data_IF_717558126708
#
_entry.id   IF_717558126708
#
_cell.length_a   1.000
_cell.length_b   1.000
_cell.length_c   1.000
_cell.angle_alpha   90.00
_cell.angle_beta   90.00
_cell.angle_gamma   90.00
#
_symmetry.space_group_name_H-M   'P 1'
#
loop_
_entity.id
_entity.type
_entity.pdbx_description
1 polymer ?
#
# COMPACT_ATOMS: atom_id res chain seq x y z
N UNK A 1 5.22 -8.17 -0.06
CA UNK A 1 4.94 -6.96 -0.65
C UNK A 1 3.66 -6.45 0.33
N UNK A 2 3.93 -5.41 0.52
CA UNK A 2 3.11 -4.37 1.60
C UNK A 2 1.76 -5.17 1.22
N UNK A 3 1.09 -4.79 0.20
CA UNK A 3 0.00 -5.13 -0.06
C UNK A 3 -0.46 -6.68 0.19
N UNK A 4 0.36 -7.61 0.20
CA UNK A 4 0.20 -8.96 0.11
C UNK A 4 0.10 -9.38 2.10
N UNK A 5 0.84 -8.62 2.97
CA UNK A 5 0.74 -8.68 4.13
C UNK A 5 0.03 -8.14 5.04
N UNK A 6 -1.28 -6.99 4.31
CA UNK A 6 -2.64 -5.92 4.97
C UNK A 6 -3.76 -6.44 4.38
N UNK A 7 -4.51 -6.49 5.38
CA UNK A 7 -6.07 -7.21 5.76
C UNK A 7 -6.49 -6.13 5.86
N UNK A 8 -8.14 -6.30 5.55
CA UNK A 8 -9.45 -5.85 6.07
C UNK A 8 -9.75 -6.05 7.45
N UNK A 9 -9.43 -4.72 8.15
CA UNK A 9 -9.98 -5.08 9.39
C UNK A 9 -11.21 -5.63 9.52
N UNK A 10 -12.01 -5.94 10.55
CA UNK A 10 -13.70 -6.13 10.61
C UNK A 10 -14.34 -4.73 10.83
N UNK A 11 -14.99 -4.66 9.67
CA UNK A 11 -15.40 -3.37 9.40
C UNK A 11 -15.21 -2.12 9.63
N UNK A 12 -13.94 -1.13 9.17
CA UNK A 12 -14.05 0.40 9.78
C UNK A 12 -14.20 0.52 8.18
N UNK A 13 -15.14 1.60 7.67
CA UNK A 13 -15.22 2.94 6.31
C UNK A 13 -13.76 3.21 5.76
N UNK A 14 -13.53 2.66 4.68
CA UNK A 14 -12.28 3.35 4.04
C UNK A 14 -11.05 1.88 3.76
N UNK A 15 -11.09 0.86 4.66
CA UNK A 15 -10.24 0.02 4.45
C UNK A 15 -10.05 -0.80 3.01
N UNK A 16 -11.46 -0.80 2.35
CA UNK A 16 -11.40 -1.03 0.71
C UNK A 16 -10.84 -0.10 -0.01
N UNK A 17 -10.75 1.29 0.14
CA UNK A 17 -10.50 2.35 -0.61
C UNK A 17 -8.75 2.04 -0.25
N UNK A 18 -8.68 1.64 0.82
CA UNK A 18 -6.81 1.71 0.83
C UNK A 18 -6.31 0.91 0.02
N UNK A 19 -6.42 -0.84 0.24
CA UNK A 19 -6.58 -1.91 -0.59
C UNK A 19 -6.44 -2.02 -2.22
N UNK A 20 -7.67 -1.04 -2.63
CA UNK A 20 -7.78 -0.53 -4.03
C UNK A 20 -6.88 -0.24 -4.31
N UNK A 21 -6.31 1.76 -3.20
CA UNK A 21 -5.27 2.71 -4.08
C UNK A 21 -3.57 1.51 -3.87
N UNK A 22 -3.75 0.82 -3.20
CA UNK A 22 -2.29 0.21 -2.99
C UNK A 22 -1.84 -0.74 -3.71
N UNK A 23 -3.52 -1.53 -4.74
CA UNK A 23 -3.41 -2.36 -5.77
C UNK A 23 -3.28 -1.30 -6.80
N UNK A 24 -3.66 -0.44 -7.27
CA UNK A 24 -3.72 0.48 -8.28
C UNK A 24 -2.39 0.95 -8.29
N UNK A 25 -1.42 1.53 -7.17
CA UNK A 25 -0.17 2.47 -7.70
C UNK A 25 1.10 1.58 -7.41
N UNK A 26 0.33 0.24 -7.10
CA UNK A 26 1.39 -0.89 -7.18
C UNK A 26 1.81 -1.34 -8.77
N UNK A 27 0.54 -1.39 -9.46
CA UNK A 27 0.11 -1.83 -10.47
C UNK A 27 0.75 -0.65 -11.62
N UNK A 28 0.82 0.85 -11.26
CA UNK A 28 1.09 1.69 -11.83
C UNK A 28 2.95 1.72 -12.00
N UNK A 29 3.54 1.42 -10.39
CA UNK A 29 4.48 1.18 -10.49
C UNK A 29 5.44 0.30 -11.16
N UNK A 30 4.96 -0.85 -11.08
CA UNK A 30 4.91 -1.95 -12.25
C UNK A 30 5.50 -1.36 -13.66
N UNK A 31 4.71 -0.48 -13.90
CA UNK A 31 4.68 -0.18 -15.34
C UNK A 31 5.74 0.59 -15.50
N UNK A 32 5.63 2.21 -14.93
CA UNK A 32 6.56 2.61 -15.01
C UNK A 32 8.11 1.93 -14.79
N UNK A 33 8.08 1.39 -14.05
CA UNK A 33 9.89 0.68 -14.16
C UNK A 33 9.90 -0.26 -15.27
N UNK A 34 8.81 -1.32 -15.68
CA UNK A 34 9.02 -2.21 -17.01
C UNK A 34 9.28 -0.98 -18.30
N UNK A 35 8.73 0.71 -17.93
CA UNK A 35 9.20 1.45 -19.20
C UNK A 35 10.20 2.02 -19.20
N UNK A 36 10.82 1.93 -18.01
CA UNK A 36 12.26 2.56 -17.74
C UNK A 36 12.13 4.07 -17.25
N UNK A 37 10.88 4.22 -15.98
CA UNK A 37 10.52 5.32 -15.70
C UNK A 37 10.93 5.04 -14.15
N UNK A 38 12.17 5.35 -13.86
CA UNK A 38 12.22 5.00 -12.14
C UNK A 38 11.98 5.69 -11.47
N UNK A 39 11.96 7.38 -11.73
CA UNK A 39 11.24 8.27 -11.08
C UNK A 39 9.61 8.08 -10.49
N UNK A 40 8.85 7.92 -11.59
CA UNK A 40 7.37 7.59 -11.81
C UNK A 40 7.31 6.41 -11.17
N UNK A 41 8.04 5.46 -11.13
CA UNK A 41 7.82 4.24 -10.65
C UNK A 41 8.39 3.85 -9.04
N UNK A 42 9.22 4.74 -8.70
CA UNK A 42 9.49 5.15 -7.13
C UNK A 42 7.89 5.62 -6.55
N UNK A 43 7.81 7.00 -7.39
CA UNK A 43 6.81 7.88 -6.62
C UNK A 43 5.37 6.86 -6.93
N UNK A 44 4.81 6.14 -8.04
CA UNK A 44 3.60 5.09 -7.37
C UNK A 44 4.11 4.11 -6.35
N UNK A 45 5.57 3.17 -6.52
CA UNK A 45 5.23 2.53 -5.29
C UNK A 45 5.19 3.19 -3.92
N UNK A 46 5.99 4.55 -3.75
CA UNK A 46 5.90 5.58 -2.33
C UNK A 46 4.39 5.74 -2.28
N UNK A 47 3.67 5.75 -2.87
CA UNK A 47 2.13 6.68 -2.92
C UNK A 47 1.34 5.37 -2.48
N UNK A 48 1.41 4.37 -3.32
CA UNK A 48 0.60 3.48 -2.76
C UNK A 48 1.03 2.81 -1.27
N UNK A 49 2.15 2.71 -1.16
CA UNK A 49 2.42 2.04 0.36
C UNK A 49 1.98 3.18 1.72
N UNK A 50 1.75 4.35 0.84
CA UNK A 50 1.68 5.32 2.20
C UNK A 50 -0.15 5.03 2.39
N UNK A 51 -1.51 4.67 0.92
CA UNK A 51 -2.40 4.17 1.76
C UNK A 51 -2.28 2.99 2.53
N UNK A 52 -1.42 2.41 2.49
CA UNK A 52 -1.28 1.03 3.40
C UNK A 52 -0.82 1.41 4.90
N UNK A 53 0.18 2.04 5.16
CA UNK A 53 0.38 2.45 6.50
C UNK A 53 -0.37 3.54 6.72
N UNK A 54 -1.42 4.31 6.15
CA UNK A 54 -2.91 5.19 6.55
C UNK A 54 -3.24 4.46 7.30
N UNK A 55 -3.92 3.20 6.03
CA UNK A 55 -4.65 2.46 6.74
C UNK A 55 -4.71 1.71 7.90
N UNK A 56 -3.29 1.14 7.80
CA UNK A 56 -2.83 0.36 9.59
C UNK A 56 -2.87 1.43 10.61
N UNK A 57 -2.54 2.18 10.54
CA UNK A 57 -1.80 3.43 11.77
C UNK A 57 -3.86 3.75 12.37
N UNK A 58 -4.40 3.96 11.10
CA UNK A 58 -5.95 4.18 11.27
C UNK A 58 -7.06 3.19 11.79
N UNK A 59 -6.10 2.03 12.15
CA UNK A 59 -7.00 1.11 12.57
C UNK A 59 -7.86 0.02 11.44
N UNK A 60 -7.39 0.89 9.96
CA UNK A 60 -8.39 0.17 9.26
C UNK A 60 -8.22 -0.65 8.42
N UNK A 61 -7.03 -1.12 8.07
CA UNK A 61 -5.91 -2.14 7.84
C UNK A 61 -5.35 -3.03 8.73
N UNK A 62 -5.18 -4.21 9.06
CA UNK A 62 -4.61 -5.58 9.80
C UNK A 62 -3.96 -5.67 9.03
N UNK A 63 -1.93 -5.22 9.96
CA UNK A 63 -0.66 -5.35 8.75
C UNK A 63 0.25 -6.13 10.31
N UNK A 64 1.20 -6.89 9.73
CA UNK A 64 2.12 -7.59 10.94
C UNK A 64 2.82 -5.94 11.83
N UNK A 65 3.16 -6.51 12.99
CA UNK A 65 3.83 -5.28 13.81
C UNK A 65 5.06 -6.04 13.55
N UNK A 66 5.39 -6.59 13.61
CA UNK A 66 6.89 -7.42 13.74
C UNK A 66 7.64 -7.07 12.20
N UNK A 67 8.90 -6.41 12.67
CA UNK A 67 9.51 -5.85 11.27
C UNK A 67 9.49 -4.26 10.93
N UNK A 68 10.01 -4.11 9.49
CA UNK A 68 9.85 -2.72 9.17
C UNK A 68 9.24 -2.36 8.38
N UNK A 69 8.52 -3.49 7.60
CA UNK A 69 7.14 -3.37 6.82
C UNK A 69 6.12 -2.41 6.20
N UNK A 70 6.15 -2.00 7.54
CA UNK A 70 4.99 -1.13 8.10
C UNK A 70 5.08 0.24 8.91
N UNK A 71 5.04 1.31 8.62
CA UNK A 71 5.51 2.69 9.72
C UNK A 71 4.68 2.48 10.90
N UNK A 72 4.00 1.77 11.13
CA UNK A 72 3.20 1.09 12.51
C UNK A 72 3.99 1.27 13.72
#
# INVERSE_FOLDING_TARGET
EAIAAASIADEPAGGEACMEMGRAYLKDGRHFRDEGEPVEALAAFSYGHGWLDAGARLGVLEVPTEGQLFTV
#
